data_IF_237032268551
#
_entry.id   IF_237032268551
#
_cell.length_a   1.000
_cell.length_b   1.000
_cell.length_c   1.000
_cell.angle_alpha   90.00
_cell.angle_beta   90.00
_cell.angle_gamma   90.00
#
_symmetry.space_group_name_H-M   'P 1'
#
loop_
_entity.id
_entity.type
_entity.pdbx_description
1 polymer ?
#
# COMPACT_ATOMS: atom_id res chain seq x y z
N UNK A 1 0.32 9.02 -3.74
CA UNK A 1 0.25 8.98 -5.66
C UNK A 1 -0.74 9.32 -6.31
N UNK A 2 -0.80 10.09 -7.85
CA UNK A 2 -1.52 10.23 -8.49
C UNK A 2 -2.65 9.37 -8.47
N UNK A 3 -3.96 9.56 -8.30
CA UNK A 3 -5.10 8.24 -8.93
C UNK A 3 -5.28 8.11 -10.01
N UNK A 4 -4.40 8.93 -11.18
CA UNK A 4 -4.43 7.94 -12.46
C UNK A 4 -3.70 7.30 -12.66
N UNK A 5 -2.47 6.94 -11.81
CA UNK A 5 -1.64 5.71 -11.82
C UNK A 5 -2.22 4.28 -11.67
N UNK A 6 -3.14 4.36 -10.69
CA UNK A 6 -4.07 3.19 -10.20
C UNK A 6 -5.18 3.19 -10.61
N UNK A 7 -5.62 4.38 -11.43
CA UNK A 7 -6.95 4.04 -12.57
C UNK A 7 -6.32 3.48 -13.93
N UNK A 8 -5.15 3.98 -14.35
CA UNK A 8 -4.56 2.85 -15.47
C UNK A 8 -4.32 1.73 -15.43
N UNK A 9 -3.50 1.29 -14.15
CA UNK A 9 -3.73 -0.07 -14.20
C UNK A 9 -4.70 -1.07 -13.78
N UNK A 10 -5.69 -0.43 -13.02
CA UNK A 10 -6.92 -1.52 -12.64
C UNK A 10 -8.12 -1.15 -13.07
N UNK A 11 -8.24 -0.19 -13.93
CA UNK A 11 -9.41 0.35 -15.10
C UNK A 11 -10.17 0.39 -13.69
N UNK A 12 -9.78 1.43 -12.64
CA UNK A 12 -10.83 2.73 -11.78
C UNK A 12 -11.42 3.52 -12.42
N UNK A 13 -12.15 4.68 -11.41
CA UNK A 13 -12.95 5.71 -11.66
C UNK A 13 -12.58 6.64 -11.18
N UNK A 14 -11.77 6.70 -9.72
CA UNK A 14 -11.16 7.51 -9.72
C UNK A 14 -11.12 9.52 -10.04
N UNK A 15 -10.96 10.41 -9.37
CA UNK A 15 -10.96 11.70 -10.39
C UNK A 15 -9.62 11.64 -10.68
N UNK A 16 -9.18 12.31 -11.80
CA UNK A 16 -8.10 12.52 -12.10
C UNK A 16 -7.70 13.62 -11.31
N UNK A 17 -7.68 14.31 -10.61
CA UNK A 17 -7.14 15.59 -10.07
C UNK A 17 -6.93 14.90 -8.15
N UNK A 18 -7.25 13.95 -8.27
CA UNK A 18 -7.09 12.91 -7.10
C UNK A 18 -5.75 12.27 -6.41
N UNK A 19 -5.29 12.43 -5.47
CA UNK A 19 -4.18 11.40 -4.93
C UNK A 19 -4.81 10.21 -3.91
N UNK A 20 -4.15 8.92 -4.34
CA UNK A 20 -4.17 8.38 -3.15
C UNK A 20 -2.53 8.32 -2.23
N UNK A 21 -3.31 8.37 -0.67
CA UNK A 21 -2.20 8.37 0.20
C UNK A 21 -1.88 7.68 1.09
N UNK A 22 -1.44 6.88 1.74
CA UNK A 22 -1.11 6.17 2.84
C UNK A 22 -0.26 6.45 3.98
N UNK A 23 -1.23 6.56 5.49
CA UNK A 23 -0.43 7.22 6.34
C UNK A 23 -0.29 5.87 6.90
N UNK A 24 1.03 5.78 7.51
CA UNK A 24 1.02 5.04 8.80
C UNK A 24 1.68 5.38 10.18
N UNK A 25 0.98 5.18 11.22
CA UNK A 25 2.00 5.41 12.77
C UNK A 25 3.12 4.37 12.51
N UNK A 26 4.18 5.48 12.80
CA UNK A 26 5.39 4.85 13.04
C UNK A 26 6.06 5.32 14.19
N UNK A 27 6.41 4.04 15.25
CA UNK A 27 6.89 4.18 16.10
C UNK A 27 8.26 3.18 16.52
N UNK A 28 9.29 3.93 16.81
CA UNK A 28 10.51 3.24 16.92
C UNK A 28 10.54 1.57 17.69
N UNK A 29 9.56 1.73 18.51
CA UNK A 29 9.53 0.35 19.34
C UNK A 29 8.39 -1.21 18.97
N UNK A 30 7.84 -0.11 18.16
CA UNK A 30 6.30 -0.64 17.71
C UNK A 30 5.56 -0.99 16.68
N UNK A 31 6.48 -0.44 15.91
CA UNK A 31 5.89 -0.52 14.41
C UNK A 31 5.29 -1.45 13.45
N UNK A 32 6.63 -2.60 13.74
CA UNK A 32 6.00 -3.77 12.97
C UNK A 32 4.82 -4.42 13.20
N UNK A 33 4.28 -4.68 14.89
CA UNK A 33 2.91 -5.27 15.03
C UNK A 33 1.84 -4.43 14.61
N UNK A 34 2.18 -3.13 14.38
CA UNK A 34 0.73 -2.55 13.61
C UNK A 34 0.21 -2.18 12.42
N UNK A 35 1.48 -2.87 11.52
CA UNK A 35 1.50 -3.08 10.32
C UNK A 35 1.78 -4.24 9.41
N UNK A 36 1.96 -5.20 10.57
CA UNK A 36 1.91 -6.60 9.60
C UNK A 36 0.60 -7.41 9.71
N UNK A 37 0.41 -7.78 8.75
CA UNK A 37 -0.79 -8.82 8.52
C UNK A 37 -0.46 -10.09 7.71
N UNK A 38 -0.63 -11.14 8.63
CA UNK A 38 -0.08 -12.81 8.15
C UNK A 38 -1.25 -13.55 8.25
N UNK A 39 -2.84 -12.53 7.50
CA UNK A 39 -3.84 -13.40 7.60
C UNK A 39 -4.04 -13.62 8.46
N UNK A 40 -4.09 -13.42 10.29
CA UNK A 40 -5.25 -13.24 11.28
C UNK A 40 -5.75 -12.18 11.22
N UNK A 41 -7.21 -12.31 11.56
CA UNK A 41 -8.27 -11.72 11.78
C UNK A 41 -7.84 -10.75 13.11
N UNK A 42 -7.12 -11.05 14.15
CA UNK A 42 -6.49 -9.72 14.91
C UNK A 42 -5.85 -9.13 14.24
N UNK A 43 -4.08 -9.19 13.71
CA UNK A 43 -3.53 -8.54 12.47
C UNK A 43 -4.56 -7.64 12.03
N UNK A 44 -5.50 -8.20 11.12
CA UNK A 44 -6.49 -7.01 10.49
C UNK A 44 -7.13 -6.02 11.21
N UNK A 45 -7.62 -6.49 12.35
CA UNK A 45 -8.49 -5.73 13.22
C UNK A 45 -7.28 -4.62 13.77
N UNK A 46 -6.01 -4.75 14.10
CA UNK A 46 -5.36 -4.09 14.67
C UNK A 46 -4.65 -3.09 13.88
N UNK A 47 -4.65 -3.46 12.50
CA UNK A 47 -4.37 -2.75 11.45
C UNK A 47 -5.41 -1.45 11.09
N UNK A 48 -6.99 -1.93 11.07
CA UNK A 48 -8.24 -1.11 11.39
C UNK A 48 -8.54 -0.48 12.05
N UNK A 49 -7.78 -0.30 13.10
CA UNK A 49 -7.65 0.91 14.35
C UNK A 49 -7.12 1.66 14.22
N UNK A 50 -7.06 2.29 12.98
CA UNK A 50 -5.92 3.87 12.32
C UNK A 50 -4.93 3.70 12.82
N UNK A 51 -3.82 2.45 12.63
CA UNK A 51 -2.18 2.59 12.82
C UNK A 51 -2.23 3.02 11.12
N UNK A 52 -3.02 2.06 10.46
CA UNK A 52 -2.68 2.55 9.08
C UNK A 52 -4.21 3.19 8.35
N UNK A 53 -3.99 4.42 7.19
CA UNK A 53 -5.27 4.56 6.49
C UNK A 53 -4.93 4.71 5.26
N UNK A 54 -5.33 4.15 4.19
CA UNK A 54 -5.66 4.42 2.55
C UNK A 54 -6.55 5.64 2.68
N UNK A 55 -6.21 6.93 1.88
CA UNK A 55 -7.09 7.62 1.86
C UNK A 55 -7.16 8.31 0.25
N UNK A 56 -8.07 8.56 -0.32
CA UNK A 56 -8.25 9.45 -1.33
C UNK A 56 -8.37 11.02 -1.21
N UNK A 57 -7.98 11.72 -1.76
CA UNK A 57 -8.47 13.08 -1.62
C UNK A 57 -7.83 14.27 -2.88
N UNK A 58 -8.56 15.33 -3.24
CA UNK A 58 -7.86 15.90 -4.45
C UNK A 58 -6.20 16.58 -3.65
N UNK A 59 -5.83 16.59 -5.00
CA UNK A 59 -4.13 16.94 -5.27
C UNK A 59 -3.65 18.29 -4.94
N UNK A 60 -2.78 18.01 -3.61
CA UNK A 60 -2.72 19.36 -2.83
C UNK A 60 -0.71 18.86 -2.96
N UNK A 61 -0.23 20.05 -2.06
CA UNK A 61 1.13 20.45 -2.22
C UNK A 61 1.57 18.75 -1.73
N UNK A 62 2.78 17.58 -1.23
CA UNK A 62 2.92 17.35 -0.40
C UNK A 62 2.92 17.34 0.91
N UNK A 63 2.16 16.56 1.09
CA UNK A 63 1.48 16.70 2.74
C UNK A 63 2.40 15.32 3.68
N UNK A 64 4.05 16.22 4.15
CA UNK A 64 4.37 15.19 5.06
C UNK A 64 4.01 16.12 6.63
N UNK A 65 3.13 15.06 7.97
CA UNK A 65 3.13 15.56 8.96
C UNK A 65 3.85 14.75 10.11
N UNK A 66 4.79 14.60 9.07
CA UNK A 66 6.10 13.75 10.11
C UNK A 66 7.29 15.30 10.32
N UNK A 67 8.30 14.36 11.09
CA UNK A 67 9.17 15.44 11.79
C UNK A 67 10.31 14.49 10.60
N UNK A 68 10.42 13.97 10.32
CA UNK A 68 11.08 13.53 9.13
C UNK A 68 10.73 12.96 7.71
N UNK A 69 11.48 13.82 6.99
CA UNK A 69 10.57 13.31 5.32
C UNK A 69 11.38 12.93 4.07
N UNK A 70 10.72 12.06 3.80
CA UNK A 70 11.58 11.11 2.35
C UNK A 70 11.15 11.90 1.48
N UNK A 71 12.24 12.37 0.85
CA UNK A 71 12.48 12.77 -0.74
C UNK A 71 11.21 12.01 -1.40
N UNK A 72 10.28 12.98 -2.69
CA UNK A 72 9.36 12.54 -3.39
C UNK A 72 10.36 11.33 -4.56
N UNK A 73 10.30 10.02 -4.95
CA UNK A 73 10.64 9.32 -5.92
C UNK A 73 9.94 8.96 -6.61
N UNK A 74 10.68 9.17 -7.80
CA UNK A 74 9.94 8.30 -9.16
C UNK A 74 9.73 7.39 -9.16
N UNK A 75 8.77 6.39 -9.61
CA UNK A 75 8.28 4.96 -10.06
C UNK A 75 8.71 4.97 -11.40
N UNK A 76 9.44 3.85 -11.70
CA UNK A 76 9.95 3.80 -13.38
C UNK A 76 9.57 2.20 -13.42
N UNK A 77 8.11 1.99 -13.92
CA UNK A 77 7.77 0.46 -14.18
C UNK A 77 8.73 0.21 -15.30
N UNK A 78 9.05 -0.87 -14.96
CA UNK A 78 9.69 -2.08 -15.97
C UNK A 78 8.92 -2.65 -16.99
N UNK A 79 9.17 -3.94 -17.44
CA UNK A 79 8.35 -5.36 -18.35
C UNK A 79 7.11 -5.63 -17.50
N UNK A 80 5.94 -6.29 -18.03
CA UNK A 80 5.16 -7.00 -18.02
C UNK A 80 5.46 -8.28 -17.75
N UNK A 81 5.05 -8.37 -16.34
CA UNK A 81 5.55 -9.99 -15.90
C UNK A 81 4.15 -10.88 -16.73
N UNK A 82 4.53 -12.02 -17.10
CA UNK A 82 4.26 -13.02 -17.93
C UNK A 82 3.30 -14.03 -16.71
N UNK A 83 4.32 -14.20 -15.43
CA UNK A 83 3.73 -14.84 -14.67
C UNK A 83 4.40 -13.75 -12.63
N UNK A 84 2.71 -13.32 -12.24
CA UNK A 84 2.88 -12.74 -10.99
C UNK A 84 2.24 -13.41 -9.77
N UNK A 85 1.89 -14.20 -9.69
CA UNK A 85 1.60 -15.23 -8.78
C UNK A 85 2.39 -15.29 -7.70
N UNK A 86 3.81 -15.40 -7.97
CA UNK A 86 4.90 -16.11 -6.71
C UNK A 86 5.76 -14.99 -6.80
N UNK A 87 5.53 -14.04 -7.89
CA UNK A 87 6.35 -12.44 -7.83
C UNK A 87 6.44 -11.53 -6.73
N UNK A 88 7.41 -11.25 -5.34
CA UNK A 88 7.40 -10.99 -4.29
C UNK A 88 8.25 -9.54 -4.52
N UNK A 89 8.78 -9.04 -5.60
CA UNK A 89 9.38 -7.52 -6.00
C UNK A 89 8.16 -6.43 -6.11
N UNK A 90 8.70 -5.75 -6.11
CA UNK A 90 7.97 -4.40 -6.27
C UNK A 90 6.64 -4.76 -7.90
N UNK A 91 6.20 -4.47 -7.89
CA UNK A 91 4.84 -4.65 -8.47
C UNK A 91 3.44 -4.08 -8.82
N UNK A 92 2.91 -3.32 -9.81
CA UNK A 92 1.10 -2.86 -10.06
C UNK A 92 0.56 -4.01 -10.70
N UNK A 93 -0.94 -3.93 -10.37
CA UNK A 93 -1.96 -4.92 -11.01
C UNK A 93 -1.72 -6.40 -10.88
N UNK A 94 -2.64 -6.96 -11.58
CA UNK A 94 -3.02 -8.64 -11.52
C UNK A 94 -2.43 -9.12 -9.79
N UNK A 95 -1.82 -10.34 -9.41
CA UNK A 95 -2.38 -10.97 -8.31
C UNK A 95 -1.26 -10.49 -7.14
N UNK A 96 -1.43 -10.08 -6.19
CA UNK A 96 -0.84 -9.89 -5.03
C UNK A 96 0.36 -11.30 -5.32
N UNK A 97 1.78 -11.06 -4.53
CA UNK A 97 2.44 -12.55 -4.40
C UNK A 97 2.92 -12.38 -3.14
N UNK A 98 2.23 -13.02 -2.30
CA UNK A 98 2.24 -12.56 -0.67
C UNK A 98 3.75 -13.45 -0.44
N UNK A 99 4.39 -13.21 0.51
CA UNK A 99 5.35 -14.06 1.26
C UNK A 99 4.84 -14.92 2.07
N UNK A 100 3.46 -14.73 2.73
CA UNK A 100 2.82 -16.35 3.22
C UNK A 100 1.63 -16.74 2.25
N UNK A 101 0.93 -17.98 3.41
CA UNK A 101 0.41 -18.38 2.18
C UNK A 101 -0.74 -18.73 3.57
N UNK A 102 -1.55 -17.62 3.42
CA UNK A 102 -3.09 -17.63 4.35
C UNK A 102 -4.02 -17.45 4.09
N UNK A 103 -5.02 -17.02 4.74
CA UNK A 103 -6.63 -16.83 4.33
C UNK A 103 -6.71 -15.53 4.49
N UNK A 104 -6.81 -15.07 3.75
CA UNK A 104 -6.63 -13.49 3.52
C UNK A 104 -8.27 -12.81 3.23
N UNK A 105 -8.73 -11.85 3.91
CA UNK A 105 -10.01 -11.42 3.97
C UNK A 105 -10.15 -10.55 2.74
N UNK A 106 -9.68 -10.41 2.07
CA UNK A 106 -9.14 -8.87 1.12
C UNK A 106 -10.00 -8.77 -0.44
N UNK A 107 -11.31 -10.23 -0.27
CA UNK A 107 -11.64 -10.54 -1.58
C UNK A 107 -12.97 -9.26 -2.02
N UNK A 108 -12.70 -8.35 -1.28
CA UNK A 108 -13.77 -7.07 -1.54
C UNK A 108 -13.22 -5.88 -1.59
N UNK A 109 -11.57 -6.53 -1.82
CA UNK A 109 -10.66 -4.98 -2.07
C UNK A 109 -9.57 -5.56 -3.50
N UNK A 110 -9.49 -4.38 -3.94
CA UNK A 110 -8.27 -4.90 -5.37
C UNK A 110 -7.07 -4.55 -5.00
N UNK A 111 -6.08 -5.59 -5.56
CA UNK A 111 -4.72 -5.20 -5.03
C UNK A 111 -4.14 -4.19 -6.84
N UNK A 112 -3.63 -3.17 -5.82
CA UNK A 112 -3.27 -2.19 -6.76
C UNK A 112 -1.77 -2.15 -6.67
N UNK A 113 -1.18 -2.50 -5.74
CA UNK A 113 0.38 -1.95 -5.62
C UNK A 113 1.38 -2.85 -4.86
N UNK A 114 2.61 -3.34 -4.96
CA UNK A 114 3.36 -4.34 -4.01
C UNK A 114 4.56 -3.71 -3.56
N UNK A 115 5.11 -3.06 -2.53
CA UNK A 115 6.23 -2.37 -2.69
C UNK A 115 7.51 -3.53 -1.91
N UNK A 116 8.35 -3.91 -2.57
CA UNK A 116 9.55 -4.18 -1.99
C UNK A 116 10.48 -3.70 -1.02
N UNK A 117 10.80 -3.67 0.15
CA UNK A 117 11.46 -2.57 1.05
C UNK A 117 12.61 -2.29 0.55
N UNK A 118 13.54 -3.66 0.07
CA UNK A 118 15.17 -3.43 -0.58
C UNK A 118 14.91 -2.50 -1.94
N UNK A 119 13.70 -1.98 -2.82
CA UNK A 119 13.83 -1.47 -3.74
C UNK A 119 13.66 0.17 -3.87
N UNK A 120 13.90 0.41 -1.92
CA UNK A 120 13.78 2.15 -1.65
C UNK A 120 15.38 2.22 -1.66
N UNK A 121 15.97 3.63 -2.37
CA UNK A 121 17.05 4.20 -2.13
C UNK A 121 18.27 4.33 -0.46
N UNK A 122 19.12 4.04 -0.71
CA UNK A 122 19.63 4.58 0.18
C UNK A 122 19.56 6.17 1.44
N UNK A 123 18.86 5.93 2.56
CA UNK A 123 19.19 5.63 3.69
C UNK A 123 17.34 4.40 3.78
N UNK A 124 16.69 4.74 2.83
CA UNK A 124 15.52 4.06 2.95
C UNK A 124 15.10 2.64 2.46
N UNK A 125 16.07 1.63 2.84
CA UNK A 125 15.90 0.54 1.84
C UNK A 125 15.07 -0.82 3.31
N UNK A 126 14.85 0.39 4.55
CA UNK A 126 14.33 -0.34 5.70
C UNK A 126 12.98 0.29 5.78
N UNK A 127 12.33 1.02 4.69
CA UNK A 127 11.14 1.92 4.72
C UNK A 127 10.41 1.34 5.90
N UNK A 128 9.93 -0.30 6.04
CA UNK A 128 8.95 -0.93 6.38
C UNK A 128 9.39 -1.69 7.57
N UNK A 129 10.84 -1.29 8.32
CA UNK A 129 11.79 -1.30 9.27
C UNK A 129 12.65 -2.69 8.66
N UNK A 130 12.50 -3.58 8.14
CA UNK A 130 12.66 -4.57 7.67
C UNK A 130 13.37 -4.39 5.90
N UNK A 131 14.20 -4.55 5.27
CA UNK A 131 14.96 -4.87 3.84
C UNK A 131 13.88 -5.53 3.34
N UNK A 132 13.81 -6.97 3.65
CA UNK A 132 12.56 -7.65 3.11
C UNK A 132 11.77 -7.72 3.24
N UNK A 133 11.07 -6.62 3.71
CA UNK A 133 9.29 -6.83 4.05
C UNK A 133 9.11 -6.00 2.71
N UNK A 134 7.59 -6.55 2.39
CA UNK A 134 6.76 -6.05 1.30
C UNK A 134 5.82 -5.60 1.81
N UNK A 135 5.35 -4.48 1.49
CA UNK A 135 4.00 -3.52 1.64
C UNK A 135 3.17 -4.06 0.40
N UNK A 136 1.94 -4.13 0.74
CA UNK A 136 0.85 -4.26 -0.22
C UNK A 136 -0.23 -3.09 0.26
N UNK A 137 -0.88 -2.51 -0.97
CA UNK A 137 -2.23 -1.56 -1.18
C UNK A 137 -3.34 -2.39 -1.64
N UNK A 138 -4.36 -2.47 -1.04
CA UNK A 138 -5.29 -2.51 -1.52
C UNK A 138 -6.54 -1.60 -1.75
N UNK A 139 -7.40 -1.19 -2.48
CA UNK A 139 -8.13 -0.11 -3.02
C UNK A 139 -9.85 -0.70 -3.19
N UNK A 140 -10.54 0.22 -2.60
CA UNK A 140 -11.52 0.07 -3.01
C UNK A 140 -12.35 0.04 -4.14
N UNK A 141 -13.01 -0.33 -5.07
CA UNK A 141 -13.88 0.17 -5.66
C UNK A 141 -14.48 1.46 -5.94
N UNK A 142 -14.27 1.93 -6.84
CA UNK A 142 -15.06 3.80 -7.08
C UNK A 142 -16.08 3.78 -5.94
N UNK A 143 -17.01 2.63 -6.73
CA UNK A 143 -18.39 2.70 -6.01
C UNK A 143 -18.66 2.66 -4.84
N UNK A 144 -17.59 2.15 -3.95
CA UNK A 144 -17.81 2.36 -2.11
C UNK A 144 -17.42 3.22 -1.86
N UNK A 145 -16.94 4.31 -2.90
CA UNK A 145 -16.35 5.66 -1.76
C UNK A 145 -16.90 7.27 -1.95
N UNK A 146 -18.08 6.86 -2.78
CA UNK A 146 -18.70 8.17 -3.22
C UNK A 146 -19.60 8.28 -1.77
N UNK A 147 -19.65 7.49 -0.86
CA UNK A 147 -20.61 7.68 0.38
C UNK A 147 -20.05 8.48 1.50
N UNK A 148 -19.02 9.74 1.28
CA UNK A 148 -18.87 10.35 2.26
C UNK A 148 -17.01 9.93 3.19
N UNK A 149 -17.16 8.57 2.74
CA UNK A 149 -15.92 8.38 3.87
C UNK A 149 -14.18 8.52 3.04
N UNK A 150 -13.40 9.10 3.10
CA UNK A 150 -12.14 9.10 2.73
C UNK A 150 -11.22 7.91 3.06
N UNK A 151 -11.74 6.94 3.53
CA UNK A 151 -11.07 5.50 3.31
C UNK A 151 -11.72 5.06 2.26
N UNK A 152 -10.34 4.57 1.46
CA UNK A 152 -9.72 4.20 -0.04
C UNK A 152 -9.52 2.93 0.10
N UNK A 153 -8.96 2.28 1.15
CA UNK A 153 -8.79 0.79 1.38
C UNK A 153 -7.76 0.48 2.85
N UNK A 154 -6.86 -0.50 2.05
CA UNK A 154 -6.01 -1.29 3.37
C UNK A 154 -4.72 -1.18 2.91
N UNK A 155 -3.90 -0.85 3.83
CA UNK A 155 -2.47 -1.10 3.24
C UNK A 155 -1.65 -1.77 4.70
N UNK A 156 -1.02 -2.71 4.32
CA UNK A 156 0.00 -3.79 5.43
C UNK A 156 1.07 -4.53 4.50
N UNK A 157 1.81 -4.76 5.43
CA UNK A 157 3.30 -5.44 5.49
C UNK A 157 3.65 -6.42 5.63
N UNK A 158 4.34 -7.42 5.00
CA UNK A 158 4.83 -8.58 5.36
C UNK A 158 6.30 -9.16 5.04
N UNK A 159 6.75 -9.66 6.07
CA UNK A 159 8.18 -10.12 6.59
C UNK A 159 7.87 -11.69 6.30
N UNK A 160 9.66 -12.22 6.34
CA UNK A 160 9.53 -13.67 6.40
C UNK A 160 10.21 -13.85 7.84
#
# INVERSE_FOLDING_TARGET
>A
MPATFLNDVLGLGYPEDHAISVFTTYNEQYFLDYIIYHGDPLDLKTIQMGFTQVIVHPIAGPRSDGVSSIPAQEIITGDVLESNEHYTGSKTGGMPGFLQHENYALHHLMFGLQLYGGDYPEPFSNIFYLQDAVGYLFVKPYADWMEQTTDAGLFFVQCT
#
